data_IF_721976759465
#
_entry.id   IF_721976759465
#
_cell.length_a   1.000
_cell.length_b   1.000
_cell.length_c   1.000
_cell.angle_alpha   90.00
_cell.angle_beta   90.00
_cell.angle_gamma   90.00
#
_symmetry.space_group_name_H-M   'P 1'
#
loop_
_entity.id
_entity.type
_entity.pdbx_description
1 polymer ?
#
# COMPACT_ATOMS: atom_id res chain seq x y z
N UNK A 1 -42.78 -20.00 -41.91
CA UNK A 1 -41.55 -20.21 -40.76
C UNK A 1 -41.06 -18.83 -40.55
N UNK A 2 -41.48 -18.68 -39.15
CA UNK A 2 -41.16 -17.33 -38.87
C UNK A 2 -39.94 -18.36 -37.39
N UNK A 3 -38.61 -16.96 -37.70
CA UNK A 3 -37.53 -17.59 -36.96
C UNK A 3 -37.81 -17.15 -35.67
N UNK A 4 -37.74 -17.84 -34.63
CA UNK A 4 -37.57 -17.08 -33.29
C UNK A 4 -36.37 -16.84 -33.38
N UNK A 5 -36.10 -15.76 -33.10
CA UNK A 5 -34.36 -15.26 -32.43
C UNK A 5 -34.34 -15.20 -30.98
N UNK A 6 -34.19 -16.00 -30.43
CA UNK A 6 -33.96 -16.34 -29.72
C UNK A 6 -32.65 -15.16 -29.05
N UNK A 7 -32.90 -14.32 -28.11
CA UNK A 7 -32.38 -13.29 -27.69
C UNK A 7 -31.43 -14.48 -26.77
N UNK A 8 -30.43 -14.33 -27.12
CA UNK A 8 -28.99 -15.13 -25.35
C UNK A 8 -29.08 -13.84 -24.96
N UNK A 9 -29.36 -13.79 -23.74
CA UNK A 9 -29.03 -13.26 -22.37
C UNK A 9 -27.67 -13.36 -22.50
N UNK A 10 -26.92 -12.10 -22.88
CA UNK A 10 -25.23 -11.91 -22.26
C UNK A 10 -25.16 -11.33 -20.63
N UNK A 11 -25.51 -12.12 -20.06
CA UNK A 11 -25.24 -11.95 -18.75
C UNK A 11 -23.93 -12.40 -19.01
N UNK A 12 -22.95 -11.74 -18.86
CA UNK A 12 -21.71 -11.73 -18.74
C UNK A 12 -21.54 -11.85 -17.16
N UNK A 13 -21.16 -12.61 -16.56
CA UNK A 13 -21.18 -13.21 -15.21
C UNK A 13 -20.04 -12.55 -14.18
N UNK A 14 -20.52 -11.17 -13.68
CA UNK A 14 -19.76 -10.00 -13.54
C UNK A 14 -19.25 -10.48 -12.24
N UNK A 15 -17.80 -9.91 -12.32
CA UNK A 15 -16.88 -10.39 -10.73
C UNK A 15 -17.36 -10.00 -9.52
N UNK A 16 -17.48 -10.63 -8.65
CA UNK A 16 -17.66 -10.09 -7.36
C UNK A 16 -17.28 -9.23 -7.03
N UNK A 17 -18.27 -8.57 -5.91
CA UNK A 17 -18.30 -6.98 -5.67
C UNK A 17 -16.57 -6.35 -5.04
N UNK A 18 -16.19 -5.70 -5.82
CA UNK A 18 -14.58 -5.86 -4.97
C UNK A 18 -14.43 -4.43 -3.90
N UNK A 19 -13.50 -5.13 -3.04
CA UNK A 19 -13.49 -4.21 -1.77
C UNK A 19 -13.30 -3.05 -2.31
N UNK A 20 -13.57 -2.10 -1.25
CA UNK A 20 -13.34 -0.68 -2.25
C UNK A 20 -11.94 -0.18 -2.03
N UNK A 21 -11.70 0.86 -3.28
CA UNK A 21 -10.41 0.65 -3.67
C UNK A 21 -9.30 1.41 -2.36
N UNK A 22 -8.43 1.37 -2.39
CA UNK A 22 -7.48 1.99 -1.60
C UNK A 22 -7.28 3.51 -2.44
N UNK A 23 -7.35 4.22 -0.98
CA UNK A 23 -7.89 5.58 -1.13
C UNK A 23 -8.99 6.23 -1.57
N UNK A 24 -9.69 5.61 -1.90
CA UNK A 24 -11.58 5.78 -1.70
C UNK A 24 -11.99 6.80 -0.37
N UNK A 25 -11.79 7.88 -0.19
CA UNK A 25 -12.38 8.63 1.09
C UNK A 25 -13.51 8.06 1.84
N UNK A 26 -14.35 7.25 0.96
CA UNK A 26 -15.52 6.46 2.03
C UNK A 26 -14.85 5.27 2.89
N UNK A 27 -14.11 4.62 1.93
CA UNK A 27 -13.32 2.99 2.52
C UNK A 27 -12.78 3.66 4.03
N UNK A 28 -12.38 4.63 4.06
CA UNK A 28 -11.86 5.34 5.11
C UNK A 28 -12.54 5.10 6.42
N UNK A 29 -13.78 5.40 6.07
CA UNK A 29 -14.93 5.57 7.49
C UNK A 29 -14.81 4.24 8.10
N UNK A 30 -14.62 3.29 7.72
CA UNK A 30 -14.46 1.77 8.02
C UNK A 30 -13.12 1.47 8.45
N UNK A 31 -12.04 1.91 9.47
CA UNK A 31 -10.47 1.27 9.52
C UNK A 31 -11.24 0.68 11.02
N UNK A 32 -10.68 -0.09 11.05
CA UNK A 32 -10.54 -1.42 12.45
C UNK A 32 -9.42 -0.64 13.15
N UNK A 33 -9.32 -0.85 14.79
CA UNK A 33 -7.97 -0.78 15.31
C UNK A 33 -7.94 -1.84 17.00
N UNK A 34 -7.86 -2.93 16.24
CA UNK A 34 -7.74 -4.21 16.52
C UNK A 34 -6.59 -4.50 16.94
N UNK A 35 -6.41 -5.03 18.30
CA UNK A 35 -5.14 -5.28 18.58
C UNK A 35 -4.46 -6.54 18.03
N UNK A 36 -3.42 -6.91 17.22
CA UNK A 36 -2.87 -8.31 17.02
C UNK A 36 -1.92 -9.06 18.05
N UNK A 37 -1.70 -8.63 19.00
CA UNK A 37 -1.04 -9.40 19.94
C UNK A 37 -1.73 -10.25 20.75
N UNK A 38 -3.21 -9.63 20.66
CA UNK A 38 -4.62 -10.46 21.27
C UNK A 38 -4.94 -11.79 20.27
N UNK A 39 -4.85 -11.65 19.44
CA UNK A 39 -5.08 -12.47 18.28
C UNK A 39 -4.59 -13.56 17.76
N UNK A 40 -5.27 -14.76 17.32
CA UNK A 40 -4.93 -15.83 16.82
C UNK A 40 -5.14 -16.25 15.15
N UNK A 41 -4.42 -17.30 14.77
CA UNK A 41 -4.45 -17.91 13.57
C UNK A 41 -5.84 -18.15 13.25
N UNK A 42 -6.97 -17.88 12.88
CA UNK A 42 -8.35 -18.53 12.41
C UNK A 42 -8.99 -19.13 11.13
N UNK A 43 -7.98 -18.74 10.21
CA UNK A 43 -7.54 -19.18 8.64
C UNK A 43 -6.52 -19.92 8.22
N UNK A 44 -5.92 -20.95 7.59
CA UNK A 44 -4.51 -21.10 7.39
C UNK A 44 -4.15 -20.52 6.14
N UNK A 45 -2.42 -20.03 6.58
CA UNK A 45 -1.98 -18.94 5.81
C UNK A 45 -1.59 -20.24 3.97
N UNK A 46 -2.74 -20.21 3.06
CA UNK A 46 -2.04 -21.15 1.99
C UNK A 46 -1.03 -20.49 1.19
N UNK A 47 -1.29 -19.00 1.02
CA UNK A 47 -0.14 -18.19 -0.39
C UNK A 47 0.91 -17.28 0.76
N UNK A 48 1.83 -17.68 0.23
CA UNK A 48 2.86 -15.75 0.02
C UNK A 48 3.24 -15.36 -1.28
N UNK A 49 3.00 -14.28 -1.45
CA UNK A 49 3.17 -13.68 -2.66
C UNK A 49 4.41 -12.78 -2.35
N UNK A 50 5.72 -13.13 -3.33
CA UNK A 50 7.07 -12.80 -2.25
C UNK A 50 7.30 -11.51 -3.86
N UNK A 51 6.31 -11.48 -4.67
CA UNK A 51 7.21 -10.58 -5.39
C UNK A 51 7.38 -9.31 -4.73
N UNK A 52 8.13 -8.26 -5.41
CA UNK A 52 8.64 -6.70 -4.80
C UNK A 52 7.28 -6.32 -4.69
N UNK A 53 6.98 -4.75 -4.51
CA UNK A 53 5.88 -4.07 -4.81
C UNK A 53 6.25 -3.65 -6.27
N UNK A 54 4.88 -3.34 -7.14
CA UNK A 54 4.61 -3.03 -8.49
C UNK A 54 5.06 -4.41 -8.91
N UNK A 55 5.79 -5.28 -8.45
CA UNK A 55 5.37 -6.32 -10.02
C UNK A 55 4.12 -7.17 -9.87
N UNK A 56 3.48 -6.67 -9.35
CA UNK A 56 1.54 -7.12 -8.92
C UNK A 56 0.78 -6.53 -9.51
N UNK A 57 0.82 -5.60 -10.57
CA UNK A 57 0.36 -4.52 -11.48
C UNK A 57 0.58 -4.54 -12.76
N UNK A 58 -0.36 -4.38 -13.81
CA UNK A 58 -0.07 -4.63 -14.97
C UNK A 58 -0.17 -2.90 -15.41
N UNK A 59 0.78 -2.80 -15.98
CA UNK A 59 1.38 -1.69 -16.76
C UNK A 59 1.06 -1.99 -18.27
N UNK A 60 -0.01 -1.39 -19.17
CA UNK A 60 -0.04 -0.98 -20.68
C UNK A 60 -0.19 0.31 -20.34
N UNK A 61 0.65 1.23 -21.45
CA UNK A 61 0.21 2.37 -21.86
C UNK A 61 -0.56 2.25 -22.96
N UNK A 62 -1.43 1.34 -23.32
CA UNK A 62 -2.18 1.61 -24.72
C UNK A 62 -3.87 1.41 -24.59
N UNK A 63 -4.57 2.01 -24.18
CA UNK A 63 -5.93 1.83 -25.00
C UNK A 63 -6.99 3.17 -24.08
N UNK A 64 -6.81 3.94 -24.65
CA UNK A 64 -8.20 5.23 -25.09
C UNK A 64 -9.20 4.10 -24.70
N UNK A 65 -10.33 3.47 -23.78
CA UNK A 65 -11.59 3.58 -23.55
C UNK A 65 -12.14 4.17 -23.14
N UNK A 66 -12.76 5.26 -23.52
CA UNK A 66 -13.93 5.60 -22.89
C UNK A 66 -14.71 5.00 -22.07
N UNK A 67 -14.58 4.80 -20.33
CA UNK A 67 -15.42 4.11 -19.37
C UNK A 67 -16.16 6.00 -19.53
N UNK A 68 -17.50 5.80 -19.68
CA UNK A 68 -18.44 6.74 -19.26
C UNK A 68 -18.73 6.61 -17.43
N UNK A 69 -18.11 7.54 -16.57
CA UNK A 69 -18.10 7.63 -15.48
C UNK A 69 -19.78 8.41 -15.19
N UNK A 70 -20.44 7.87 -14.89
CA UNK A 70 -22.03 8.88 -14.42
C UNK A 70 -21.37 9.77 -13.82
N UNK A 71 -22.03 10.71 -13.58
CA UNK A 71 -21.79 11.60 -12.44
C UNK A 71 -22.66 11.60 -11.18
N UNK A 72 -21.74 11.68 -9.95
CA UNK A 72 -22.32 11.94 -9.00
C UNK A 72 -21.83 13.21 -8.91
N UNK A 73 -22.67 14.61 -8.63
CA UNK A 73 -22.54 15.43 -8.07
C UNK A 73 -22.48 15.65 -6.52
N UNK A 74 -21.21 15.94 -6.03
CA UNK A 74 -20.79 16.22 -4.94
C UNK A 74 -21.02 17.50 -4.08
N UNK A 75 -21.86 17.28 -3.58
CA UNK A 75 -22.15 18.61 -2.66
C UNK A 75 -20.86 18.97 -1.50
N UNK A 76 -20.84 20.42 -2.15
CA UNK A 76 -19.60 20.38 -0.78
C UNK A 76 -20.81 21.35 0.66
N UNK A 77 -21.77 20.53 1.13
CA UNK A 77 -22.04 21.04 2.22
C UNK A 77 -21.85 20.53 3.57
N UNK A 78 -20.61 20.01 4.04
CA UNK A 78 -20.58 19.42 5.60
C UNK A 78 -19.34 19.08 6.01
N UNK A 79 -19.41 20.33 6.67
CA UNK A 79 -17.83 20.18 7.73
C UNK A 79 -18.23 19.10 8.60
N UNK A 80 -17.78 18.47 8.57
CA UNK A 80 -17.72 17.02 9.72
C UNK A 80 -16.37 16.87 9.49
N UNK A 81 -15.32 17.29 10.45
CA UNK A 81 -14.34 16.72 11.59
C UNK A 81 -13.41 15.73 10.62
N UNK A 82 -12.19 16.62 10.60
CA UNK A 82 -11.08 15.47 10.43
C UNK A 82 -11.04 14.05 10.82
N UNK A 83 -10.53 13.39 9.43
CA UNK A 83 -10.88 11.95 8.95
C UNK A 83 -9.08 11.97 9.44
N UNK A 84 -8.37 11.73 10.64
CA UNK A 84 -8.03 10.90 11.20
C UNK A 84 -6.28 12.15 11.08
N UNK A 85 -5.73 12.84 9.98
CA UNK A 85 -4.62 13.66 10.03
C UNK A 85 -3.42 12.91 9.42
N UNK A 86 -3.88 11.33 9.07
CA UNK A 86 -2.62 10.16 8.63
C UNK A 86 -2.17 10.85 6.81
N UNK A 87 -0.90 10.52 7.34
CA UNK A 87 -0.41 10.31 5.76
C UNK A 87 -0.77 9.03 4.91
N UNK A 88 -1.04 9.64 3.91
CA UNK A 88 -2.10 8.60 2.87
C UNK A 88 -0.71 8.25 2.04
N UNK A 89 -0.68 6.93 2.02
CA UNK A 89 0.32 5.89 1.05
C UNK A 89 -0.88 5.39 0.15
N UNK A 90 -1.67 5.72 -1.22
CA UNK A 90 -1.96 5.27 -2.53
C UNK A 90 -1.67 3.92 -2.92
N UNK A 91 -1.13 2.59 -2.11
CA UNK A 91 -1.08 1.58 -2.97
C UNK A 91 -2.09 0.81 -3.29
N UNK A 92 -2.97 1.29 -4.47
CA UNK A 92 -3.97 0.58 -4.69
C UNK A 92 -3.80 -1.69 -4.65
N UNK A 93 -4.96 -2.21 -4.31
CA UNK A 93 -4.86 -3.58 -4.07
C UNK A 93 -4.13 -4.12 -5.20
N UNK A 94 -3.00 -4.83 -5.19
CA UNK A 94 -1.97 -5.06 -6.70
C UNK A 94 -3.18 -5.85 -7.76
N UNK A 95 -3.41 -6.30 -8.84
CA UNK A 95 -4.00 -7.07 -9.41
C UNK A 95 -4.20 -8.55 -8.94
N UNK A 96 -2.79 -9.00 -8.39
CA UNK A 96 -2.83 -10.41 -7.72
C UNK A 96 -3.80 -10.20 -6.29
N UNK A 97 -3.58 -9.24 -5.16
CA UNK A 97 -4.45 -9.36 -4.01
C UNK A 97 -5.94 -9.75 -4.43
N UNK A 98 -6.82 -8.57 -5.50
CA UNK A 98 -8.07 -8.89 -5.84
C UNK A 98 -8.21 -10.30 -6.80
N UNK A 99 -7.11 -10.76 -7.18
CA UNK A 99 -7.47 -11.97 -8.05
C UNK A 99 -7.48 -13.45 -7.00
N UNK A 100 -6.89 -13.36 -6.15
CA UNK A 100 -6.63 -14.11 -4.84
C UNK A 100 -7.92 -13.95 -3.86
N UNK A 101 -8.72 -12.51 -4.15
CA UNK A 101 -10.04 -12.95 -2.94
C UNK A 101 -11.49 -13.22 -4.46
N UNK A 102 -11.28 -12.51 -5.46
CA UNK A 102 -11.63 -13.70 -6.33
C UNK A 102 -12.04 -14.93 -6.47
N UNK A 103 -10.39 -15.74 -6.48
CA UNK A 103 -10.60 -17.11 -5.81
C UNK A 103 -10.87 -17.87 -4.97
N UNK A 104 -11.73 -16.71 -4.11
CA UNK A 104 -12.40 -17.26 -2.82
C UNK A 104 -11.38 -17.06 -1.32
N UNK A 105 -10.59 -16.37 -1.21
CA UNK A 105 -9.31 -16.13 -0.22
C UNK A 105 -10.40 -15.38 0.37
N UNK A 106 -10.49 -15.45 1.65
CA UNK A 106 -11.42 -14.79 3.05
C UNK A 106 -10.37 -13.45 3.05
N UNK A 107 -9.10 -13.39 3.32
CA UNK A 107 -8.65 -12.13 3.07
C UNK A 107 -7.05 -12.25 2.83
N UNK A 108 -6.22 -10.87 1.86
CA UNK A 108 -5.34 -10.71 1.60
C UNK A 108 -4.56 -9.89 2.30
N UNK A 109 -3.45 -10.26 2.99
CA UNK A 109 -2.78 -9.10 3.48
C UNK A 109 -1.78 -7.86 2.38
N UNK A 110 -1.80 -7.22 2.89
CA UNK A 110 -1.39 -5.82 1.80
C UNK A 110 -1.08 -4.76 2.44
N UNK A 111 -0.05 -3.60 1.84
CA UNK A 111 0.29 -2.23 2.45
C UNK A 111 -0.46 -1.38 2.86
N UNK A 112 -1.50 -1.76 2.20
CA UNK A 112 -3.21 -0.94 1.89
C UNK A 112 -3.78 -1.54 3.51
N UNK A 113 -3.46 -2.47 4.20
CA UNK A 113 -3.74 -3.03 5.92
C UNK A 113 -3.17 -1.63 7.07
N UNK A 114 -2.45 -1.71 6.89
CA UNK A 114 -1.53 -0.68 7.78
C UNK A 114 -2.07 0.72 7.51
N UNK A 115 -2.79 1.05 6.03
CA UNK A 115 -3.31 2.67 6.20
C UNK A 115 -4.77 2.54 6.61
N UNK A 116 -5.17 1.73 5.83
CA UNK A 116 -6.68 1.82 5.85
C UNK A 116 -7.85 0.89 6.09
N UNK A 117 -7.24 -0.07 6.68
CA UNK A 117 -8.35 -1.60 7.07
C UNK A 117 -7.91 -1.66 8.67
N UNK A 118 -6.58 -2.14 9.15
CA UNK A 118 -6.22 -1.88 10.53
C UNK A 118 -5.05 -0.94 10.88
N UNK A 119 -5.21 0.04 10.75
CA UNK A 119 -3.46 0.76 10.82
C UNK A 119 -2.38 0.57 12.21
N UNK A 120 -3.71 0.42 13.48
CA UNK A 120 -3.02 -0.75 14.34
C UNK A 120 -2.17 -1.64 14.33
N UNK A 121 -1.98 -2.59 12.95
CA UNK A 121 -1.55 -3.55 12.87
C UNK A 121 0.42 -2.67 12.68
N UNK A 122 0.25 -1.61 12.41
CA UNK A 122 1.80 -1.05 12.04
C UNK A 122 2.64 -0.76 13.63
N UNK A 123 2.39 -1.66 15.15
CA UNK A 123 2.73 -1.50 16.26
C UNK A 123 3.40 -2.78 16.00
N UNK A 124 2.86 -3.89 15.56
CA UNK A 124 3.41 -4.94 15.15
C UNK A 124 4.57 -5.51 14.28
N UNK A 125 3.88 -4.48 13.06
CA UNK A 125 5.37 -4.14 11.78
C UNK A 125 6.63 -3.94 12.20
N UNK A 126 6.14 -2.48 13.45
CA UNK A 126 7.44 -1.77 13.89
C UNK A 126 8.22 -2.96 14.52
N UNK A 127 7.59 -3.88 15.79
CA UNK A 127 8.41 -4.87 16.50
C UNK A 127 8.81 -5.85 15.75
N UNK A 128 8.46 -6.17 14.30
CA UNK A 128 9.15 -7.12 13.75
C UNK A 128 10.34 -6.55 13.05
N UNK A 129 10.11 -5.39 12.85
CA UNK A 129 11.35 -4.51 12.02
C UNK A 129 12.63 -4.16 13.06
N UNK A 130 12.18 -3.95 14.10
CA UNK A 130 13.19 -3.73 15.26
C UNK A 130 13.56 -4.78 15.88
N UNK A 131 13.18 -5.81 15.74
CA UNK A 131 13.51 -7.19 15.80
C UNK A 131 14.56 -7.87 14.89
N UNK A 132 13.98 -7.49 13.62
CA UNK A 132 14.96 -7.78 12.21
C UNK A 132 16.01 -7.10 12.26
N UNK A 133 16.39 -5.97 12.47
CA UNK A 133 16.89 -5.15 11.92
C UNK A 133 17.80 -4.41 13.27
N UNK A 134 17.01 -3.76 13.88
CA UNK A 134 18.27 -2.84 15.46
C UNK A 134 19.49 -3.49 15.58
N UNK A 135 20.51 -3.36 15.60
CA UNK A 135 21.75 -4.08 16.26
C UNK A 135 21.73 -3.44 17.94
N UNK A 136 20.72 -2.64 18.47
CA UNK A 136 20.80 -2.53 20.14
C UNK A 136 20.63 -3.66 20.27
N UNK A 137 19.98 -4.61 20.24
CA UNK A 137 19.48 -5.79 20.83
C UNK A 137 18.80 -5.43 22.27
N UNK A 138 18.00 -4.43 21.97
CA UNK A 138 17.10 -4.16 23.58
C UNK A 138 15.46 -4.59 23.31
N UNK A 139 15.49 -5.80 23.09
CA UNK A 139 14.52 -7.19 23.95
C UNK A 139 13.53 -6.74 22.61
N UNK A 140 14.02 -7.66 21.35
CA UNK A 140 13.23 -8.44 20.56
C UNK A 140 13.70 -9.55 19.97
N UNK A 141 12.95 -10.51 20.30
CA UNK A 141 13.50 -12.42 19.90
C UNK A 141 13.36 -11.89 18.10
N UNK A 142 13.58 -12.19 16.96
CA UNK A 142 13.00 -12.68 16.02
C UNK A 142 11.16 -13.34 16.34
N UNK A 143 11.00 -12.77 15.20
CA UNK A 143 9.44 -13.17 15.23
C UNK A 143 8.90 -14.51 15.07
N UNK A 144 8.33 -15.26 15.64
CA UNK A 144 7.92 -16.73 15.63
C UNK A 144 6.81 -17.11 14.99
N UNK A 145 6.30 -18.01 14.64
CA UNK A 145 4.62 -18.12 13.34
C UNK A 145 3.99 -18.12 14.82
N UNK A 146 3.95 -18.06 16.02
CA UNK A 146 3.27 -17.51 16.80
C UNK A 146 2.61 -15.84 16.75
N UNK A 147 3.76 -15.40 16.48
CA UNK A 147 3.88 -14.06 16.50
C UNK A 147 2.79 -13.01 15.22
N UNK A 148 3.96 -14.41 14.17
CA UNK A 148 3.23 -14.18 12.64
C UNK A 148 1.68 -14.70 12.76
N UNK A 149 1.33 -15.63 13.57
CA UNK A 149 0.03 -15.75 13.74
C UNK A 149 -1.32 -15.06 14.22
N UNK A 150 -0.38 -14.21 15.28
CA UNK A 150 -0.83 -13.11 15.79
C UNK A 150 -1.11 -11.81 14.79
N UNK A 151 -0.34 -11.45 14.30
CA UNK A 151 -0.71 -10.61 13.29
C UNK A 151 -1.60 -10.68 11.75
N UNK A 152 -1.56 -11.74 11.04
CA UNK A 152 -1.84 -12.16 9.67
C UNK A 152 -2.81 -13.55 9.94
N UNK A 153 -2.93 -13.88 10.88
CA UNK A 153 -3.83 -14.96 11.50
C UNK A 153 -4.97 -15.21 10.75
N UNK A 154 -6.12 -13.45 10.57
CA UNK A 154 -6.78 -13.68 9.88
C UNK A 154 -6.70 -13.50 7.86
N UNK A 155 -5.58 -13.62 7.34
CA UNK A 155 -5.13 -13.64 6.42
C UNK A 155 -4.84 -15.17 5.62
N UNK A 156 -5.96 -15.37 4.52
CA UNK A 156 -4.78 -16.70 3.92
C UNK A 156 -3.76 -16.32 2.83
N UNK A 157 -3.78 -15.31 2.98
CA UNK A 157 -2.27 -14.73 2.11
C UNK A 157 -1.57 -13.84 1.98
N UNK A 158 -0.74 -13.41 1.52
CA UNK A 158 -0.17 -12.46 1.75
C UNK A 158 0.20 -11.50 0.90
N UNK A 159 1.08 -10.49 0.15
CA UNK A 159 0.92 -9.73 -0.96
C UNK A 159 2.08 -8.61 -0.17
N UNK A 160 3.01 -7.65 -0.78
CA UNK A 160 3.56 -6.67 -1.04
C UNK A 160 4.51 -6.19 0.53
N UNK A 161 4.83 -5.39 0.45
CA UNK A 161 5.72 -4.87 1.96
C UNK A 161 4.06 -4.38 3.08
N UNK A 162 4.56 -4.95 4.20
CA UNK A 162 5.58 -5.10 4.85
C UNK A 162 6.04 -6.61 4.53
N UNK A 163 4.93 -7.96 4.42
CA UNK A 163 5.50 -9.12 4.67
C UNK A 163 6.41 -9.50 3.09
N UNK A 164 6.70 -9.26 2.05
CA UNK A 164 8.57 -8.94 1.26
C UNK A 164 9.43 -8.56 2.30
N UNK A 165 9.47 -8.04 2.81
CA UNK A 165 10.34 -8.12 4.04
C UNK A 165 11.05 -8.96 4.75
N UNK A 166 10.05 -9.55 5.06
CA UNK A 166 10.33 -10.53 6.02
C UNK A 166 10.18 -12.38 5.55
N UNK A 167 10.59 -12.39 4.22
CA UNK A 167 10.19 -14.04 3.13
C UNK A 167 11.18 -14.82 4.06
N UNK A 168 11.97 -14.59 4.37
CA UNK A 168 12.55 -15.63 4.97
C UNK A 168 12.13 -16.18 6.37
N UNK A 169 11.77 -15.35 7.15
CA UNK A 169 11.16 -15.66 8.35
C UNK A 169 9.86 -16.13 7.89
N UNK A 170 8.63 -15.64 6.65
CA UNK A 170 7.56 -16.39 6.85
C UNK A 170 7.57 -17.73 5.75
N UNK A 171 8.92 -17.60 4.64
CA UNK A 171 9.14 -19.23 4.42
C UNK A 171 9.54 -20.09 5.33
N UNK A 172 10.40 -19.94 6.52
CA UNK A 172 10.69 -20.47 7.61
C UNK A 172 9.32 -20.70 8.46
N UNK A 173 8.49 -20.20 9.09
CA UNK A 173 7.39 -19.92 9.27
C UNK A 173 6.71 -20.76 9.36
N UNK A 174 5.86 -20.61 8.11
CA UNK A 174 5.24 -21.41 7.08
C UNK A 174 5.58 -22.56 5.60
N UNK A 175 6.58 -23.29 6.17
CA UNK A 175 6.73 -24.36 4.80
C UNK A 175 5.82 -24.62 3.71
N UNK A 176 4.82 -25.26 4.39
CA UNK A 176 3.24 -25.32 3.90
C UNK A 176 2.84 -24.65 2.87
N UNK A 177 3.14 -23.23 2.55
CA UNK A 177 2.63 -22.23 1.98
C UNK A 177 2.93 -22.08 0.30
N UNK A 178 2.20 -22.29 -0.40
CA UNK A 178 2.57 -21.97 -1.67
C UNK A 178 3.31 -20.60 -1.28
N UNK A 179 4.25 -20.49 -2.37
CA UNK A 179 4.85 -19.43 -3.24
C UNK A 179 4.64 -18.80 -4.22
N UNK A 180 4.48 -17.51 -4.59
CA UNK A 180 3.92 -16.51 -6.05
C UNK A 180 5.08 -15.60 -5.88
N UNK A 181 5.70 -15.60 -6.88
CA UNK A 181 7.08 -14.85 -6.99
C UNK A 181 6.41 -13.75 -8.49
N UNK A 182 5.84 -12.66 -8.30
CA UNK A 182 5.54 -11.81 -9.22
C UNK A 182 6.70 -11.37 -9.73
N UNK A 183 6.59 -11.07 -11.11
CA UNK A 183 7.64 -10.23 -11.47
C UNK A 183 7.49 -9.32 -13.02
N UNK A 184 8.21 -8.40 -13.48
CA UNK A 184 8.17 -7.81 -14.48
C UNK A 184 8.54 -8.31 -15.71
N UNK A 185 8.35 -7.78 -16.92
CA UNK A 185 9.16 -7.75 -18.35
C UNK A 185 10.76 -7.99 -18.14
N UNK A 186 11.23 -6.97 -17.17
CA UNK A 186 12.45 -6.73 -17.29
C UNK A 186 12.63 -6.19 -15.84
N UNK A 187 13.90 -6.15 -15.15
CA UNK A 187 14.05 -5.34 -14.00
C UNK A 187 14.24 -3.75 -14.63
N UNK A 188 14.42 -3.44 -15.37
CA UNK A 188 14.64 -1.92 -16.19
C UNK A 188 12.92 -1.64 -15.80
N UNK A 189 12.27 -2.65 -16.30
CA UNK A 189 10.50 -2.00 -16.51
C UNK A 189 10.16 -1.85 -14.68
N UNK A 190 10.83 -3.08 -13.91
CA UNK A 190 10.54 -2.82 -12.45
C UNK A 190 11.01 -1.46 -12.04
N UNK A 191 12.28 -1.40 -12.33
CA UNK A 191 12.43 0.27 -11.69
C UNK A 191 11.91 1.61 -12.25
N UNK A 192 11.91 1.61 -13.04
CA UNK A 192 11.20 2.60 -13.77
C UNK A 192 9.60 2.73 -13.21
N UNK A 193 8.77 1.60 -13.33
CA UNK A 193 7.04 1.08 -12.68
C UNK A 193 7.66 1.72 -10.80
N UNK A 194 8.49 2.08 -10.61
CA UNK A 194 8.22 1.96 -9.24
C UNK A 194 8.91 3.30 -8.51
N UNK A 195 10.29 3.94 -9.41
CA UNK A 195 10.41 5.45 -9.50
C UNK A 195 9.45 6.47 -9.99
N UNK A 196 8.37 5.82 -11.07
CA UNK A 196 7.28 6.77 -11.14
C UNK A 196 6.71 6.62 -10.10
N UNK A 197 5.74 5.93 -9.22
CA UNK A 197 5.01 5.79 -8.02
C UNK A 197 5.88 5.89 -6.57
N UNK A 198 6.12 4.81 -6.48
CA UNK A 198 6.39 5.20 -5.09
C UNK A 198 7.89 5.84 -4.70
N UNK A 199 8.66 5.82 -5.91
CA UNK A 199 9.51 6.93 -5.72
C UNK A 199 9.20 8.34 -5.93
N UNK A 200 8.69 8.58 -6.67
CA UNK A 200 7.79 10.39 -6.62
C UNK A 200 6.69 10.24 -5.16
N UNK A 201 6.46 9.37 -4.92
CA UNK A 201 5.82 9.69 -3.37
C UNK A 201 6.84 10.05 -2.25
N UNK A 202 7.84 8.90 -2.22
CA UNK A 202 9.10 9.11 -1.15
C UNK A 202 9.74 10.58 -1.32
N UNK A 203 10.06 11.18 -2.81
CA UNK A 203 10.22 12.17 -2.86
C UNK A 203 9.53 13.60 -2.04
N UNK A 204 7.85 13.80 -2.41
CA UNK A 204 6.84 14.26 -2.14
C UNK A 204 7.20 14.38 -0.77
N UNK A 205 7.30 13.30 0.31
CA UNK A 205 7.35 12.98 1.32
C UNK A 205 8.32 13.50 2.27
N UNK A 206 9.08 13.75 1.39
CA UNK A 206 10.75 14.27 2.30
C UNK A 206 10.90 14.44 3.69
N UNK A 207 11.30 14.73 4.61
CA UNK A 207 11.34 16.21 5.15
C UNK A 207 12.07 17.72 4.74
N UNK A 208 11.32 18.51 5.22
CA UNK A 208 11.64 19.96 4.46
C UNK A 208 13.04 19.85 4.54
N UNK A 209 13.99 20.46 4.30
CA UNK A 209 14.98 20.95 4.31
C UNK A 209 15.98 21.78 4.69
N UNK A 210 14.52 23.39 5.01
CA UNK A 210 14.78 24.45 5.57
C UNK A 210 14.38 24.23 6.89
N UNK A 211 14.92 25.22 7.87
CA UNK A 211 14.46 25.27 8.83
C UNK A 211 13.04 26.08 9.25
N UNK A 212 12.44 26.12 8.49
CA UNK A 212 11.19 27.36 8.34
C UNK A 212 10.33 25.98 8.00
N UNK A 213 10.48 24.94 7.13
CA UNK A 213 9.97 23.70 6.69
C UNK A 213 9.53 22.92 7.55
N UNK A 214 10.69 22.75 8.17
CA UNK A 214 10.51 21.66 9.25
C UNK A 214 9.82 22.43 10.68
N UNK A 215 10.03 23.85 11.08
CA UNK A 215 9.67 23.99 11.70
C UNK A 215 7.86 24.16 11.92
N UNK A 216 7.41 24.58 10.25
CA UNK A 216 5.96 24.16 9.64
C UNK A 216 5.11 22.49 9.96
N UNK A 217 6.10 22.23 9.33
CA UNK A 217 5.69 21.23 9.67
C UNK A 217 5.70 20.57 11.40
N UNK A 218 5.88 20.65 12.06
CA UNK A 218 6.23 20.45 13.57
C UNK A 218 5.35 21.30 14.18
N UNK A 219 4.50 22.53 14.08
CA UNK A 219 4.24 23.10 14.47
C UNK A 219 2.32 22.73 13.76
N UNK A 220 2.60 22.56 12.35
CA UNK A 220 1.05 22.48 11.62
C UNK A 220 0.54 21.10 10.97
N UNK A 221 1.63 20.33 10.82
CA UNK A 221 1.28 19.13 10.11
C UNK A 221 0.47 18.13 11.34
N UNK A 222 -0.54 17.22 10.86
CA UNK A 222 -1.04 16.52 11.36
C UNK A 222 0.22 15.38 12.04
N UNK A 223 -0.26 14.70 13.32
CA UNK A 223 0.62 14.06 13.74
C UNK A 223 0.02 12.35 13.59
N UNK A 224 0.41 11.44 12.85
CA UNK A 224 0.65 10.14 12.45
C UNK A 224 1.59 9.60 12.96
N UNK A 225 1.61 9.01 14.11
CA UNK A 225 2.89 8.43 15.31
C UNK A 225 3.25 7.02 14.63
N UNK A 226 1.67 6.39 14.03
CA UNK A 226 2.15 5.51 13.75
C UNK A 226 2.67 4.92 12.59
N UNK A 227 1.69 5.65 11.88
CA UNK A 227 2.13 5.88 10.31
C UNK A 227 3.33 6.32 9.68
N UNK A 228 3.94 7.36 10.80
CA UNK A 228 4.97 7.72 9.97
C UNK A 228 6.31 6.70 10.90
N UNK A 229 5.96 6.69 12.15
CA UNK A 229 6.54 5.91 12.77
C UNK A 229 7.35 4.47 11.70
N UNK A 230 6.54 3.55 11.12
CA UNK A 230 6.89 2.67 10.35
C UNK A 230 6.83 3.10 9.49
N UNK A 231 6.17 4.11 8.34
CA UNK A 231 7.10 4.32 6.62
C UNK A 231 8.56 4.49 7.55
N UNK A 232 9.01 5.58 8.34
CA UNK A 232 10.30 5.77 8.55
C UNK A 232 11.19 4.88 9.24
N UNK A 233 10.88 3.54 9.92
CA UNK A 233 11.35 2.53 9.73
C UNK A 233 11.88 1.63 8.75
N UNK A 234 10.82 1.32 7.98
CA UNK A 234 11.03 0.81 6.37
C UNK A 234 11.59 1.80 5.39
N UNK A 235 12.01 3.01 5.53
CA UNK A 235 13.02 3.56 4.87
C UNK A 235 14.26 3.70 5.45
N UNK A 236 14.44 3.76 6.67
CA UNK A 236 15.51 3.48 7.20
C UNK A 236 16.22 1.97 7.13
N UNK A 237 15.27 0.60 6.94
CA UNK A 237 16.06 -0.43 7.60
C UNK A 237 15.88 -1.49 5.91
N UNK A 238 14.85 -0.84 5.29
CA UNK A 238 14.59 -1.82 3.78
C UNK A 238 15.37 -1.28 3.15
N UNK A 239 16.66 -2.14 2.86
CA UNK A 239 17.43 -1.53 1.51
C UNK A 239 17.21 -0.69 0.53
N UNK A 240 16.02 -2.06 -0.10
CA UNK A 240 15.60 -1.66 -1.68
C UNK A 240 14.73 -0.22 -1.75
N UNK A 241 14.63 0.46 -0.58
CA UNK A 241 14.34 1.89 -0.97
C UNK A 241 15.21 3.12 -0.92
N UNK A 242 16.35 2.56 -0.07
CA UNK A 242 17.62 3.06 0.27
C UNK A 242 18.14 3.08 -1.06
N UNK A 243 18.23 2.14 -1.51
CA UNK A 243 19.02 1.59 -3.30
C UNK A 243 18.18 2.68 -4.53
N UNK A 244 17.03 2.66 -4.04
CA UNK A 244 16.22 3.15 -5.32
C UNK A 244 15.86 4.99 -5.51
N UNK A 245 16.41 4.94 -3.89
CA UNK A 245 16.47 6.77 -4.04
C UNK A 245 17.84 7.42 -4.41
N UNK A 246 18.74 6.45 -4.03
CA UNK A 246 20.17 7.02 -4.40
C UNK A 246 20.78 6.93 -5.99
N UNK A 247 20.01 5.97 -6.52
CA UNK A 247 19.67 5.91 -7.74
C UNK A 247 19.53 6.84 -8.44
N UNK A 248 17.94 7.04 -8.10
CA UNK A 248 17.02 7.89 -8.45
C UNK A 248 17.74 9.71 -8.30
N UNK A 249 18.67 9.67 -7.15
CA UNK A 249 19.48 10.89 -7.26
C UNK A 249 20.52 10.83 -7.92
N UNK A 250 21.37 10.13 -8.45
CA UNK A 250 22.49 10.03 -9.05
C UNK A 250 22.12 9.65 -10.87
N UNK A 251 20.80 9.53 -10.86
CA UNK A 251 20.10 9.41 -12.27
C UNK A 251 20.85 7.94 -12.72
N UNK A 252 20.70 7.04 -12.24
CA UNK A 252 21.33 5.73 -12.17
C UNK A 252 20.06 4.65 -12.26
N UNK A 253 20.47 3.07 -12.64
CA UNK A 253 19.30 2.42 -11.92
C UNK A 253 19.88 0.60 -11.71
N UNK A 254 21.40 0.86 -11.76
CA UNK A 254 22.38 -0.08 -11.98
C UNK A 254 22.13 -0.67 -10.54
N UNK A 255 22.14 -0.12 -9.31
CA UNK A 255 21.70 -0.71 -8.06
C UNK A 255 20.64 -1.56 -7.68
N UNK A 256 19.57 -0.58 -8.41
CA UNK A 256 18.07 -0.98 -8.18
C UNK A 256 17.77 -2.06 -8.93
N UNK A 257 18.26 -2.02 -10.59
CA UNK A 257 18.20 -3.50 -11.27
C UNK A 257 19.17 -4.81 -10.30
N UNK A 258 20.29 -4.47 -10.15
CA UNK A 258 21.06 -5.56 -9.50
C UNK A 258 19.82 -6.00 -8.17
N UNK A 259 19.66 -5.29 -7.18
CA UNK A 259 18.93 -5.33 -6.34
C UNK A 259 17.36 -6.75 -6.49
N UNK A 260 16.94 -5.58 -7.59
CA UNK A 260 15.45 -6.83 -7.88
C UNK A 260 15.88 -8.29 -8.57
N UNK A 261 16.97 -8.25 -9.17
CA UNK A 261 17.57 -9.33 -9.74
C UNK A 261 17.98 -9.94 -8.54
N UNK A 262 19.15 -10.13 -7.83
CA UNK A 262 19.18 -11.03 -6.60
C UNK A 262 18.03 -10.89 -5.79
N UNK A 263 17.13 -10.35 -5.32
CA UNK A 263 16.07 -10.86 -4.67
C UNK A 263 15.33 -11.75 -5.64
N UNK A 264 15.25 -11.42 -6.90
CA UNK A 264 14.28 -12.65 -7.42
C UNK A 264 15.27 -14.20 -7.94
N UNK A 265 16.14 -13.92 -7.91
CA UNK A 265 17.26 -15.23 -8.06
C UNK A 265 17.03 -16.15 -6.42
N UNK A 266 17.20 -15.40 -5.38
CA UNK A 266 17.23 -15.42 -3.68
C UNK A 266 15.56 -16.05 -3.67
N UNK A 267 14.74 -15.66 -3.69
CA UNK A 267 13.27 -16.30 -3.64
C UNK A 267 13.55 -18.12 -4.72
N UNK A 268 13.76 -17.89 -5.81
CA UNK A 268 13.97 -19.13 -6.35
C UNK A 268 15.01 -20.24 -5.95
N UNK A 269 16.15 -19.90 -5.36
CA UNK A 269 17.24 -20.37 -4.66
C UNK A 269 16.30 -21.02 -3.63
N UNK A 270 15.62 -20.08 -2.77
CA UNK A 270 15.19 -20.94 -1.05
C UNK A 270 13.93 -21.93 -1.18
N UNK A 271 12.74 -21.33 -2.45
CA UNK A 271 11.76 -21.68 -2.44
C UNK A 271 11.71 -23.75 -3.70
N UNK A 272 11.60 -24.23 -3.26
CA UNK A 272 10.96 -25.63 -3.94
C UNK A 272 10.37 -25.41 -5.41
N UNK A 273 10.63 -25.40 -6.41
CA UNK A 273 9.75 -25.82 -7.30
C UNK A 273 8.53 -26.30 -7.48
N UNK A 274 8.46 -27.47 -7.10
CA UNK A 274 7.33 -27.86 -6.49
C UNK A 274 5.71 -26.58 -5.95
N UNK A 275 6.61 -25.77 -5.20
CA UNK A 275 5.44 -25.19 -3.95
C UNK A 275 5.89 -23.56 -4.76
N UNK A 276 6.36 -23.21 -5.82
CA UNK A 276 6.54 -21.94 -6.27
C UNK A 276 6.25 -21.66 -7.96
N UNK A 277 5.08 -20.86 -8.22
CA UNK A 277 5.07 -19.65 -9.15
C UNK A 277 5.85 -18.54 -9.12
N UNK A 278 6.56 -18.84 -10.31
CA UNK A 278 6.99 -17.16 -10.77
C UNK A 278 5.94 -17.07 -12.17
N UNK A 279 5.45 -16.04 -12.15
CA UNK A 279 4.49 -15.35 -12.95
C UNK A 279 4.67 -13.56 -13.39
N UNK A 280 4.40 -13.19 -14.25
CA UNK A 280 3.74 -11.77 -15.01
C UNK A 280 2.13 -11.69 -14.69
N UNK A 281 2.17 -10.96 -14.40
CA UNK A 281 0.22 -10.85 -13.90
C UNK A 281 -0.15 -10.68 -15.48
N UNK A 282 0.64 -10.21 -16.51
CA UNK A 282 0.06 -10.23 -17.60
C UNK A 282 -0.47 -11.64 -17.99
N UNK A 283 0.19 -12.57 -17.50
CA UNK A 283 0.00 -14.04 -18.00
C UNK A 283 -1.70 -14.35 -17.64
N UNK A 284 -2.44 -13.59 -16.91
CA UNK A 284 -3.85 -14.04 -16.22
C UNK A 284 -3.87 -14.97 -15.57
N UNK A 285 -5.25 -15.24 -15.19
CA UNK A 285 -5.60 -16.28 -14.79
C UNK A 285 -4.79 -18.01 -14.99
N UNK A 286 -4.61 -18.37 -16.16
CA UNK A 286 -4.16 -19.52 -16.42
C UNK A 286 -2.84 -20.53 -15.46
N UNK A 287 -1.62 -19.15 -15.27
CA UNK A 287 -0.85 -19.45 -14.69
C UNK A 287 -1.26 -19.83 -12.87
N UNK A 288 -2.13 -18.89 -12.88
CA UNK A 288 -2.55 -18.65 -11.05
C UNK A 288 -3.33 -20.19 -10.82
N UNK A 289 -4.08 -20.03 -11.81
CA UNK A 289 -5.11 -21.16 -11.11
C UNK A 289 -5.12 -22.86 -10.94
N UNK A 290 -3.79 -23.05 -12.71
CA UNK A 290 -3.39 -24.22 -12.51
C UNK A 290 -2.25 -24.67 -11.02
N UNK A 291 -1.44 -23.24 -10.93
CA UNK A 291 -0.51 -23.88 -9.77
C UNK A 291 -1.84 -23.54 -8.36
N UNK A 292 -2.73 -23.06 -8.29
CA UNK A 292 -3.57 -23.20 -7.27
C UNK A 292 -4.43 -24.50 -6.94
N UNK A 293 -4.26 -24.92 -7.98
CA UNK A 293 -5.31 -26.34 -8.13
C UNK A 293 -6.67 -25.82 -8.08
N UNK A 294 -7.57 -24.79 -8.97
CA UNK A 294 -8.72 -24.25 -8.73
C UNK A 294 -9.05 -23.52 -10.22
N UNK A 295 -10.48 -24.03 -10.43
CA UNK A 295 -10.88 -23.60 -11.27
C UNK A 295 -11.18 -21.89 -12.18
N UNK A 296 -10.41 -21.98 -13.15
CA UNK A 296 -10.41 -20.04 -13.62
C UNK A 296 -11.94 -19.59 -13.77
N UNK A 297 -11.83 -18.14 -13.44
CA UNK A 297 -13.01 -17.48 -13.62
C UNK A 297 -13.43 -17.26 -14.85
N UNK A 298 -14.65 -16.65 -15.00
CA UNK A 298 -15.25 -16.56 -16.29
C UNK A 298 -14.77 -15.46 -17.04
N UNK A 299 -14.27 -14.10 -15.69
CA UNK A 299 -14.19 -13.11 -15.73
C UNK A 299 -12.35 -12.87 -16.27
N UNK A 300 -12.42 -11.41 -16.79
CA UNK A 300 -10.91 -10.72 -16.77
C UNK A 300 -10.44 -11.15 -15.85
N UNK A 301 -8.68 -11.07 -16.08
CA UNK A 301 -8.12 -11.02 -15.02
C UNK A 301 -8.25 -9.66 -14.35
N UNK A 302 -7.77 -9.43 -12.81
CA UNK A 302 -7.49 -8.21 -12.49
C UNK A 302 -6.82 -6.78 -13.21
N UNK A 303 -6.96 -5.41 -13.74
CA UNK A 303 -6.58 -4.43 -13.97
C UNK A 303 -6.77 -3.76 -13.05
N UNK A 304 -6.07 -3.49 -11.99
CA UNK A 304 -5.87 -2.78 -10.88
C UNK A 304 -4.24 -1.69 -10.54
N UNK A 305 -4.69 -0.84 -10.07
CA UNK A 305 -3.38 -0.16 -10.11
C UNK A 305 -2.17 0.45 -10.72
N UNK A 306 -3.47 1.23 -11.78
CA UNK A 306 -2.34 1.69 -12.88
C UNK A 306 -0.87 2.66 -12.52
N UNK A 307 0.07 3.06 -13.20
CA UNK A 307 0.80 4.10 -12.68
C UNK A 307 -0.30 5.81 -12.76
N UNK A 308 -0.99 6.04 -13.98
CA UNK A 308 -1.76 7.13 -13.85
C UNK A 308 -2.34 7.17 -13.07
N UNK A 309 -3.38 6.40 -12.72
CA UNK A 309 -4.02 6.46 -11.88
C UNK A 309 -3.14 6.52 -10.14
N UNK A 310 -1.98 6.31 -10.09
CA UNK A 310 -1.32 6.32 -8.53
C UNK A 310 -1.16 7.22 -8.97
N UNK A 311 -0.49 8.12 -10.09
CA UNK A 311 -0.07 9.80 -10.05
C UNK A 311 -1.33 10.91 -10.05
N UNK A 312 -2.51 10.33 -9.90
CA UNK A 312 -3.68 11.44 -9.73
C UNK A 312 -3.90 11.44 -8.63
N UNK A 313 -4.02 10.01 -7.86
CA UNK A 313 -4.44 9.89 -6.82
C UNK A 313 -3.17 10.37 -5.72
N UNK A 314 -2.17 10.53 -5.73
CA UNK A 314 -0.66 11.56 -4.89
C UNK A 314 -1.11 12.52 -5.08
N UNK A 315 -1.57 12.96 -5.85
CA UNK A 315 -1.07 14.89 -6.44
C UNK A 315 -2.84 14.82 -5.59
N UNK A 316 -3.43 13.88 -5.53
CA UNK A 316 -5.15 14.75 -4.76
C UNK A 316 -4.49 14.78 -3.07
N UNK A 317 -3.63 13.22 -2.79
CA UNK A 317 -3.40 13.58 -1.50
C UNK A 317 -2.07 14.64 -1.37
N UNK A 318 -1.23 15.32 -2.41
CA UNK A 318 -0.54 15.82 -1.47
C UNK A 318 -1.12 17.29 -1.56
N UNK A 319 -2.13 17.67 -2.38
CA UNK A 319 -3.12 18.89 -2.41
C UNK A 319 -4.10 19.37 -0.89
N UNK A 320 -4.61 18.02 -0.75
CA UNK A 320 -5.63 17.61 0.44
C UNK A 320 -4.42 17.90 1.98
N UNK A 321 -3.07 17.27 1.85
CA UNK A 321 -2.31 17.44 2.87
C UNK A 321 -1.26 19.02 3.44
N UNK A 322 -1.48 19.62 1.72
CA UNK A 322 -1.18 21.00 2.03
C UNK A 322 -2.08 22.07 2.20
N UNK A 323 -3.53 21.43 1.93
CA UNK A 323 -5.11 22.00 2.84
C UNK A 323 -5.16 22.02 4.39
N UNK A 324 -4.64 20.93 4.88
CA UNK A 324 -4.68 20.79 6.03
C UNK A 324 -3.62 21.55 7.42
N UNK A 325 -2.52 21.46 6.37
CA UNK A 325 -1.57 22.56 6.75
C UNK A 325 -1.66 23.98 6.86
N UNK A 326 -2.39 24.42 5.91
CA UNK A 326 -3.09 26.13 5.94
C UNK A 326 -3.86 25.69 6.68
N UNK A 327 -5.06 24.71 6.65
CA UNK A 327 -5.85 25.24 7.42
C UNK A 327 -5.62 25.27 8.72
N UNK A 328 -4.59 24.73 9.29
CA UNK A 328 -4.56 24.26 10.82
C UNK A 328 -3.14 25.62 11.42
N UNK A 329 -2.66 25.98 10.19
CA UNK A 329 -2.02 26.95 9.91
C UNK A 329 -3.82 28.39 10.38
N UNK A 330 -4.32 28.81 9.58
CA UNK A 330 -4.78 29.45 9.99
C UNK A 330 -5.91 29.78 11.26
N UNK A 331 -6.17 28.25 11.78
CA UNK A 331 -6.47 27.89 12.80
C UNK A 331 -5.97 28.27 14.30
N UNK A 332 -4.51 28.57 14.09
CA UNK A 332 -3.96 28.88 15.07
C UNK A 332 -3.35 30.56 14.80
N UNK A 333 -2.89 30.84 13.46
CA UNK A 333 -2.80 32.05 13.68
C UNK A 333 -3.18 32.93 13.79
N UNK A 334 -4.80 33.11 13.03
CA UNK A 334 -5.87 34.52 13.16
C UNK A 334 -6.48 34.62 14.31
N UNK A 335 -6.76 33.49 15.38
CA UNK A 335 -7.07 33.92 16.76
C UNK A 335 -5.89 34.64 17.70
N UNK A 336 -4.77 34.09 17.26
CA UNK A 336 -3.58 34.70 18.17
C UNK A 336 -3.02 36.32 17.84
N UNK A 337 -3.24 36.80 16.72
CA UNK A 337 -3.23 37.86 15.57
C UNK A 337 -3.92 38.97 16.11
N UNK A 338 -5.57 38.43 16.62
CA UNK A 338 -6.51 39.48 16.36
C UNK A 338 -6.47 39.16 18.14
N UNK A 339 -5.95 38.03 18.98
CA UNK A 339 -6.14 38.46 20.59
C UNK A 339 -4.70 39.44 20.87
N UNK A 340 -3.67 39.62 19.87
CA UNK A 340 -2.03 40.41 19.63
C UNK A 340 -2.70 41.94 19.59
N UNK A 341 -3.50 41.83 18.01
CA UNK A 341 -4.15 43.44 17.69
C UNK A 341 -4.83 43.79 18.90
N UNK A 342 -5.41 43.10 19.49
CA UNK A 342 -7.03 43.58 20.56
C UNK A 342 -6.30 43.98 21.68
N UNK A 343 -5.33 43.45 22.14
CA UNK A 343 -4.26 43.92 23.37
C UNK A 343 -3.94 44.73 22.83
N UNK A 344 -2.86 45.03 22.13
CA UNK A 344 -2.36 45.63 21.55
C UNK A 344 -3.25 47.69 22.11
N UNK A 345 -4.28 47.67 20.79
CA UNK A 345 -5.61 48.68 21.08
C UNK A 345 -6.21 49.27 22.49
N UNK A 346 -6.10 47.50 23.09
CA UNK A 346 -6.75 48.12 24.60
C UNK A 346 -5.50 48.74 25.62
N UNK A 347 -4.06 47.90 25.16
CA UNK A 347 -3.03 49.11 26.02
C UNK A 347 -3.09 50.09 25.76
N UNK A 348 -3.26 50.35 24.34
CA UNK A 348 -2.99 52.14 23.91
C UNK A 348 -3.95 53.10 24.41
N UNK A 349 -5.09 52.41 24.30
CA UNK A 349 -6.44 52.75 24.74
C UNK A 349 -5.94 53.19 26.64
N UNK A 350 -5.76 52.59 27.21
CA UNK A 350 -5.48 52.22 28.88
C UNK A 350 -4.52 53.61 29.26
N UNK A 351 -3.59 53.82 28.42
CA UNK A 351 -2.49 55.08 28.59
C UNK A 351 -3.06 56.71 28.32
#
# INVERSE_FOLDING_TARGET
MSQSTVEKSNDAVRPPPRRAIVGDIEAMQHTTNIDRRQCSRVVPLKVLCLGLSRTGTACESTSTHHILVTWCRYDQSDGKEFINGRLMLMIGPPALRQALLDLGYSDVYHYAAILNENPRDAEMWNDALDAKYDPSGTHKKPFTRKDWDQLLGHCMATTDTPTVIFYRELLEAYPEAKVILTVRDSPEAWVKSYQSTIGQYALAMRPPATFWGKFVKWAFAPRDELGEGYFNRVVKWYDMIGILMRDLEKGTNEDSVKYYTSYNEEIQRLVPKERLLVMNVKEGWKPLCDFLDVAKPEWAFPQVNSTEDFGRRTAKIIDHFGGVIMWNMAKTLVPAVALAVGGLAWWMRSK
#
